data_IF_373352905920
#
_entry.id   IF_373352905920
#
_cell.length_a   1.000
_cell.length_b   1.000
_cell.length_c   1.000
_cell.angle_alpha   90.00
_cell.angle_beta   90.00
_cell.angle_gamma   90.00
#
_symmetry.space_group_name_H-M   'P 1'
#
loop_
_entity.id
_entity.type
_entity.pdbx_description
1 polymer ?
#
# COMPACT_ATOMS: atom_id res chain seq x y z
N UNK A 1 -14.00 -4.15 -17.49
CA UNK A 1 -14.70 -3.50 -16.75
C UNK A 1 -14.57 -2.04 -16.53
N UNK A 2 -15.29 -1.21 -16.69
CA UNK A 2 -15.59 0.32 -16.72
C UNK A 2 -15.63 0.88 -15.37
N UNK A 3 -14.84 1.57 -14.28
CA UNK A 3 -15.00 1.92 -13.03
C UNK A 3 -16.56 2.86 -13.26
N UNK A 4 -17.24 2.46 -12.16
CA UNK A 4 -18.83 3.21 -12.11
C UNK A 4 -18.31 4.54 -11.33
N UNK A 5 -19.47 5.16 -11.08
CA UNK A 5 -19.08 6.73 -10.45
C UNK A 5 -19.00 5.91 -8.72
N UNK A 6 -19.97 4.85 -8.80
CA UNK A 6 -19.76 4.87 -7.08
C UNK A 6 -18.45 4.23 -6.58
N UNK A 7 -18.01 3.60 -7.28
CA UNK A 7 -16.64 2.67 -7.14
C UNK A 7 -15.80 3.87 -7.13
N UNK A 8 -15.68 4.63 -8.11
CA UNK A 8 -14.42 5.82 -8.53
C UNK A 8 -14.59 6.52 -7.07
N UNK A 9 -15.81 7.18 -6.28
CA UNK A 9 -15.80 7.59 -5.28
C UNK A 9 -15.52 6.80 -3.76
N UNK A 10 -15.78 5.33 -4.06
CA UNK A 10 -15.34 4.77 -2.90
C UNK A 10 -13.37 4.54 -3.12
N UNK A 11 -12.94 4.41 -4.04
CA UNK A 11 -11.48 4.50 -3.93
C UNK A 11 -10.99 5.99 -3.88
N UNK A 12 -11.61 7.04 -4.40
CA UNK A 12 -11.25 8.20 -3.60
C UNK A 12 -11.24 8.72 -2.42
N UNK A 13 -12.21 7.99 -2.19
CA UNK A 13 -12.29 8.33 -0.45
C UNK A 13 -10.83 7.45 0.19
N UNK A 14 -10.75 6.37 0.12
CA UNK A 14 -9.89 5.10 0.09
C UNK A 14 -8.51 6.15 0.52
N UNK A 15 -8.29 6.05 -0.82
CA UNK A 15 -6.80 7.16 -0.93
C UNK A 15 -7.14 8.47 -0.54
N UNK A 16 -8.00 9.78 0.27
CA UNK A 16 -8.10 10.41 1.22
C UNK A 16 -7.64 9.84 2.35
N UNK A 17 -8.46 9.06 2.79
CA UNK A 17 -8.25 8.81 4.36
C UNK A 17 -7.01 8.52 4.57
N UNK A 18 -6.70 7.50 3.58
CA UNK A 18 -5.18 6.50 3.78
C UNK A 18 -3.96 7.54 3.88
N UNK A 19 -3.94 8.94 3.03
CA UNK A 19 -3.12 9.57 3.09
C UNK A 19 -3.47 10.77 4.41
N UNK A 20 -4.80 11.08 4.89
CA UNK A 20 -4.89 11.37 6.53
C UNK A 20 -4.75 10.45 7.28
N UNK A 21 -4.50 9.15 7.24
CA UNK A 21 -4.10 8.11 8.10
C UNK A 21 -2.13 8.58 8.90
N UNK A 22 -1.98 8.67 7.33
CA UNK A 22 -0.48 8.66 7.60
C UNK A 22 0.02 9.91 7.76
N UNK A 23 -0.50 11.57 7.56
CA UNK A 23 -0.27 12.75 7.77
C UNK A 23 -0.36 12.69 9.83
N UNK A 24 -1.49 11.74 10.22
CA UNK A 24 -1.88 12.14 11.46
C UNK A 24 -1.02 11.32 12.46
N UNK A 25 -0.83 10.23 12.18
CA UNK A 25 -0.10 9.10 12.69
C UNK A 25 1.42 9.78 12.81
N UNK A 26 2.09 10.39 11.53
CA UNK A 26 3.11 10.60 11.36
C UNK A 26 3.25 12.33 11.96
N UNK A 27 2.27 12.90 12.25
CA UNK A 27 2.18 14.23 12.60
C UNK A 27 1.46 14.01 14.22
N UNK A 28 1.56 12.88 14.76
CA UNK A 28 1.16 13.06 15.96
C UNK A 28 2.83 12.54 17.01
N UNK A 29 3.69 12.52 16.19
CA UNK A 29 5.17 12.40 16.61
C UNK A 29 5.46 13.84 16.81
N UNK A 30 6.39 14.14 18.04
CA UNK A 30 7.23 15.71 17.61
C UNK A 30 8.44 15.04 17.57
N UNK A 31 8.86 16.32 16.18
CA UNK A 31 10.42 16.46 15.95
C UNK A 31 10.93 16.93 17.08
N UNK A 32 11.93 16.94 17.60
CA UNK A 32 13.02 17.77 18.12
C UNK A 32 14.60 17.97 17.57
N UNK A 33 15.44 18.94 17.46
CA UNK A 33 16.48 19.06 17.44
C UNK A 33 17.37 17.53 17.73
N UNK A 34 17.23 17.33 18.48
CA UNK A 34 18.36 15.19 18.34
C UNK A 34 17.33 14.71 17.47
N UNK A 35 15.67 14.47 17.36
CA UNK A 35 14.86 13.64 16.97
C UNK A 35 13.53 13.77 16.85
N UNK A 36 12.87 12.36 16.18
CA UNK A 36 11.47 12.09 16.77
C UNK A 36 11.18 10.49 17.51
N UNK A 37 10.70 10.36 18.31
CA UNK A 37 10.40 8.68 18.63
C UNK A 37 9.39 8.06 18.11
N UNK A 38 9.58 7.18 17.60
CA UNK A 38 8.43 6.58 16.92
C UNK A 38 9.19 4.59 17.11
N UNK A 39 8.12 3.53 16.67
CA UNK A 39 8.30 2.49 17.36
C UNK A 39 7.26 1.24 16.88
N UNK A 40 7.99 0.74 16.09
CA UNK A 40 6.86 -0.44 15.48
C UNK A 40 5.37 -0.38 14.81
N UNK A 41 4.55 -0.42 16.01
CA UNK A 41 2.97 0.21 15.47
C UNK A 41 2.37 0.93 14.55
N UNK A 42 3.14 2.31 14.24
CA UNK A 42 2.70 3.18 13.43
C UNK A 42 3.57 3.63 12.44
N UNK A 43 4.66 2.89 12.15
CA UNK A 43 5.36 2.36 10.95
C UNK A 43 4.47 1.10 10.44
N UNK A 44 4.02 0.10 10.85
CA UNK A 44 3.47 -0.59 10.28
C UNK A 44 1.67 -0.09 9.68
N UNK A 45 1.20 0.25 11.04
CA UNK A 45 0.10 1.87 10.09
C UNK A 45 0.65 2.12 9.15
N UNK A 46 1.34 3.07 9.28
CA UNK A 46 1.98 4.16 7.96
C UNK A 46 2.03 3.07 6.61
N UNK A 47 2.64 2.30 6.41
CA UNK A 47 3.01 0.81 5.74
C UNK A 47 1.94 0.41 5.11
N UNK A 48 0.66 0.41 6.04
CA UNK A 48 -0.60 -0.58 5.55
C UNK A 48 -1.28 0.23 4.59
N UNK A 49 -1.25 1.74 5.30
CA UNK A 49 -2.00 3.15 4.44
C UNK A 49 -1.69 3.36 3.67
N UNK A 50 0.15 3.42 3.45
CA UNK A 50 0.22 3.87 2.27
C UNK A 50 0.33 3.08 1.11
N UNK A 51 0.44 1.71 1.16
CA UNK A 51 0.21 0.83 0.67
C UNK A 51 -1.13 0.87 0.10
N UNK A 52 -2.56 1.04 0.90
CA UNK A 52 -3.69 1.54 0.11
C UNK A 52 -4.05 2.91 0.17
N UNK A 53 -2.90 3.57 -0.03
CA UNK A 53 -3.09 4.88 -0.56
C UNK A 53 -2.61 4.79 -2.15
N UNK A 54 -1.36 3.74 -2.19
CA UNK A 54 -1.12 3.73 -3.91
C UNK A 54 -2.38 3.06 -4.52
N UNK A 55 -2.50 1.51 -3.98
CA UNK A 55 -3.95 1.04 -4.54
C UNK A 55 -5.51 1.51 -4.59
N UNK A 56 -5.77 2.35 -3.90
CA UNK A 56 -6.37 3.42 -4.58
C UNK A 56 -6.37 4.68 -5.53
N UNK A 57 -4.93 5.22 -5.58
CA UNK A 57 -4.24 6.45 -6.71
C UNK A 57 -4.52 5.40 -7.52
N UNK A 58 -3.74 4.37 -7.76
CA UNK A 58 -4.12 2.81 -9.26
C UNK A 58 -5.53 3.41 -9.90
N UNK A 59 -6.33 3.12 -9.28
CA UNK A 59 -7.91 3.22 -9.66
C UNK A 59 -8.69 4.37 -9.77
N UNK A 60 -7.67 5.42 -9.26
CA UNK A 60 -8.45 7.20 -9.41
C UNK A 60 -7.57 7.75 -10.74
N UNK A 61 -6.52 7.59 -10.75
CA UNK A 61 -5.62 8.67 -11.30
C UNK A 61 -5.26 7.16 -12.94
N UNK A 62 -4.66 6.39 -13.37
CA UNK A 62 -4.43 5.73 -14.51
C UNK A 62 -5.76 5.60 -15.07
N UNK A 63 -6.58 4.65 -14.08
CA UNK A 63 -7.73 4.14 -15.20
C UNK A 63 -8.72 5.02 -15.24
N UNK A 64 -9.12 6.15 -14.50
CA UNK A 64 -10.03 7.26 -14.55
C UNK A 64 -9.66 8.06 -15.05
N UNK A 65 -9.19 9.11 -14.46
CA UNK A 65 -8.61 10.09 -14.77
C UNK A 65 -7.79 10.22 -15.84
N UNK A 66 -7.11 9.74 -16.16
CA UNK A 66 -5.59 10.24 -17.09
C UNK A 66 -6.24 8.84 -18.10
N UNK A 67 -6.83 8.16 -17.85
CA UNK A 67 -7.15 6.82 -19.00
C UNK A 67 -5.95 6.47 -19.70
N UNK A 68 -4.85 6.17 -18.84
CA UNK A 68 -3.63 5.42 -19.64
C UNK A 68 -3.71 4.28 -19.53
N UNK A 69 -4.70 3.51 -18.98
CA UNK A 69 -5.13 1.77 -19.24
C UNK A 69 -6.83 1.78 -20.07
N UNK A 70 -6.52 0.88 -20.77
CA UNK A 70 -8.02 0.59 -21.39
C UNK A 70 -8.33 -0.64 -20.98
N UNK A 71 -7.63 -1.16 -19.72
CA UNK A 71 -7.59 -2.83 -19.07
C UNK A 71 -7.59 -2.35 -17.67
N UNK A 72 -8.98 -2.53 -16.92
CA UNK A 72 -9.00 -2.62 -15.75
C UNK A 72 -8.81 -3.58 -14.80
N UNK A 73 -7.83 -4.14 -13.89
CA UNK A 73 -7.21 -5.02 -12.85
C UNK A 73 -8.54 -6.34 -12.74
N UNK A 74 -7.88 -7.82 -12.85
CA UNK A 74 -8.86 -8.65 -13.06
C UNK A 74 -10.43 -8.27 -11.71
N UNK A 75 -11.30 -9.13 -11.60
CA UNK A 75 -12.12 -9.38 -10.25
C UNK A 75 -11.37 -10.08 -9.28
N UNK A 76 -10.88 -10.71 -9.43
CA UNK A 76 -9.94 -11.83 -8.93
C UNK A 76 -8.51 -10.99 -7.97
N UNK A 77 -8.16 -10.53 -9.18
CA UNK A 77 -6.44 -9.42 -8.42
C UNK A 77 -7.33 -8.21 -7.56
N UNK A 78 -8.81 -7.55 -7.47
CA UNK A 78 -9.06 -6.75 -6.77
C UNK A 78 -9.58 -7.66 -5.37
N UNK A 79 -10.02 -8.36 -5.82
CA UNK A 79 -10.34 -9.39 -4.68
C UNK A 79 -9.19 -9.44 -3.67
N UNK A 80 -8.38 -9.99 -3.87
CA UNK A 80 -7.41 -10.50 -3.35
C UNK A 80 -6.45 -9.30 -2.76
N UNK A 81 -6.04 -7.99 -3.54
CA UNK A 81 -5.83 -7.35 -2.86
C UNK A 81 -6.53 -6.52 -2.00
N UNK A 82 -7.97 -6.37 -2.05
CA UNK A 82 -8.68 -5.99 -1.34
C UNK A 82 -8.68 -6.75 -0.03
N UNK A 83 -8.62 -7.77 -0.23
CA UNK A 83 -8.95 -8.44 0.84
C UNK A 83 -7.51 -8.96 2.28
N UNK A 84 -6.25 -8.27 1.20
CA UNK A 84 -5.13 -8.61 1.96
C UNK A 84 -5.47 -7.40 2.71
N UNK A 85 -5.92 -6.72 2.11
CA UNK A 85 -5.44 -4.65 2.96
C UNK A 85 -6.35 -4.68 3.98
N UNK A 86 -7.44 -5.15 3.84
CA UNK A 86 -8.39 -5.67 4.43
C UNK A 86 -8.07 -5.66 6.56
N UNK A 87 -7.25 -7.48 5.88
CA UNK A 87 -6.67 -8.05 7.21
C UNK A 87 -5.64 -6.72 7.67
N UNK A 88 -4.27 -6.49 6.69
CA UNK A 88 -3.37 -5.66 7.50
C UNK A 88 -3.91 -4.31 7.72
N UNK A 89 -4.55 -3.19 7.24
CA UNK A 89 -4.76 -2.30 7.67
C UNK A 89 -5.90 -2.77 9.74
N UNK A 90 -6.69 -3.90 9.28
CA UNK A 90 -7.17 -4.21 10.84
C UNK A 90 -6.25 -4.40 11.90
N UNK A 91 -5.09 -4.90 11.32
CA UNK A 91 -4.31 -5.16 12.14
C UNK A 91 -3.25 -4.02 12.43
N UNK A 92 -3.54 -2.87 11.37
CA UNK A 92 -2.39 -1.66 11.62
C UNK A 92 -3.23 -0.80 12.79
N UNK A 93 -4.45 -0.64 12.51
CA UNK A 93 -5.47 -0.02 13.41
C UNK A 93 -5.38 -0.45 14.79
N UNK A 94 -5.50 -1.94 15.17
CA UNK A 94 -5.57 -2.36 16.42
C UNK A 94 -3.91 -2.08 17.40
N UNK A 95 -3.15 -2.17 16.18
CA UNK A 95 -1.47 -2.46 16.85
C UNK A 95 -1.01 -0.79 17.09
N UNK A 96 -1.94 0.09 16.49
CA UNK A 96 -1.44 1.51 16.19
C UNK A 96 -2.78 1.63 17.77
N UNK A 97 -3.56 1.77 18.13
CA UNK A 97 -4.04 1.78 19.20
C UNK A 97 -3.97 1.31 20.55
N UNK A 98 -3.19 0.03 20.19
CA UNK A 98 -2.76 -0.76 21.25
C UNK A 98 -1.39 0.01 21.76
N UNK A 99 -0.98 0.39 20.94
CA UNK A 99 0.41 1.34 21.29
C UNK A 99 0.54 2.08 22.26
N UNK A 100 2.14 1.68 23.03
CA UNK A 100 1.93 2.87 24.16
C UNK A 100 2.05 4.35 24.04
N UNK A 101 2.73 4.41 22.81
CA UNK A 101 2.36 5.85 22.17
C UNK A 101 0.99 6.46 21.87
N UNK A 102 0.01 5.40 21.63
CA UNK A 102 -1.90 6.30 22.29
C UNK A 102 -2.00 5.99 23.04
N UNK A 103 -2.41 4.69 23.97
CA UNK A 103 -2.84 4.81 24.90
C UNK A 103 -2.48 5.18 26.29
N UNK A 104 -0.94 5.78 26.18
CA UNK A 104 -0.27 6.25 27.59
C UNK A 104 0.23 7.56 26.96
N UNK A 105 -0.49 8.28 26.20
CA UNK A 105 0.58 9.18 25.27
C UNK A 105 0.08 10.33 26.31
N UNK A 106 -0.81 10.98 27.23
CA UNK A 106 -0.67 11.78 28.39
C UNK A 106 0.24 11.51 29.26
N UNK A 107 0.19 10.24 29.67
CA UNK A 107 0.94 10.19 30.86
C UNK A 107 2.27 10.28 30.23
N UNK A 108 2.85 9.60 29.28
CA UNK A 108 4.28 10.26 28.67
C UNK A 108 4.89 11.60 28.63
N UNK A 109 3.37 11.95 28.01
CA UNK A 109 3.83 14.04 27.97
C UNK A 109 4.32 14.26 29.01
N UNK A 110 3.45 13.97 30.11
CA UNK A 110 3.60 14.61 31.95
C UNK A 110 5.00 13.54 32.08
N UNK A 111 5.55 12.41 31.93
CA UNK A 111 6.77 12.52 32.56
C UNK A 111 8.21 13.12 31.99
N UNK A 112 7.68 13.29 30.91
CA UNK A 112 9.12 13.87 29.97
C UNK A 112 8.77 15.17 29.73
N UNK A 113 7.69 15.91 29.76
CA UNK A 113 7.84 16.98 30.00
C UNK A 113 8.38 17.93 31.76
N UNK A 114 8.29 16.76 32.62
CA UNK A 114 9.01 17.15 33.94
C UNK A 114 10.38 17.05 33.53
N UNK A 115 10.64 15.87 32.55
CA UNK A 115 12.55 15.68 32.91
C UNK A 115 13.19 16.60 32.10
N UNK A 116 12.66 16.79 30.80
CA UNK A 116 13.20 17.25 30.09
C UNK A 116 12.29 18.87 29.26
N UNK A 117 11.22 19.26 29.55
CA UNK A 117 10.55 20.17 29.29
C UNK A 117 9.86 20.20 28.36
N UNK A 118 9.47 19.29 27.67
CA UNK A 118 9.04 18.72 25.96
C UNK A 118 8.14 18.06 25.97
N UNK A 119 7.16 18.09 25.14
CA UNK A 119 5.82 16.71 25.04
C UNK A 119 6.47 16.37 23.57
N UNK A 120 6.45 15.02 23.67
CA UNK A 120 6.45 13.57 22.96
C UNK A 120 5.89 13.45 21.95
N UNK A 121 4.77 13.44 22.15
CA UNK A 121 3.30 13.37 21.04
C UNK A 121 2.52 13.97 21.20
N UNK A 122 1.81 14.05 20.12
CA UNK A 122 0.21 15.22 19.70
C UNK A 122 -0.79 14.25 19.72
N UNK A 123 -1.11 13.80 21.42
CA UNK A 123 -1.85 13.01 21.37
C UNK A 123 -3.17 13.05 20.70
N UNK A 124 -4.18 14.14 20.18
CA UNK A 124 -5.20 14.40 19.65
C UNK A 124 -4.68 13.67 17.87
N UNK A 125 -3.49 14.30 17.26
CA UNK A 125 -3.25 14.22 16.21
C UNK A 125 -3.10 12.26 15.65
N UNK A 126 -2.06 11.37 16.96
CA UNK A 126 -2.40 10.24 17.28
C UNK A 126 -3.59 9.65 17.09
N UNK A 127 -4.64 9.75 17.85
CA UNK A 127 -5.75 9.62 17.67
C UNK A 127 -6.65 9.37 16.61
N UNK A 128 -6.87 10.99 15.85
CA UNK A 128 -6.97 11.02 14.49
C UNK A 128 -6.44 9.78 13.48
N UNK A 129 -5.15 9.62 13.63
CA UNK A 129 -4.39 8.60 12.98
C UNK A 129 -5.09 7.09 13.12
N UNK A 130 -5.64 6.54 14.17
CA UNK A 130 -6.10 5.76 14.34
C UNK A 130 -7.10 5.57 13.83
N UNK A 131 -7.95 6.98 14.16
CA UNK A 131 -9.94 6.70 13.63
C UNK A 131 -9.93 6.45 11.99
N UNK A 132 -8.52 7.67 11.35
CA UNK A 132 -8.49 7.16 9.18
C UNK A 132 -8.02 5.99 9.01
N UNK A 133 -7.01 5.33 9.97
CA UNK A 133 -6.96 3.94 9.94
C UNK A 133 -7.82 3.21 9.76
N UNK A 134 -9.01 2.96 10.96
CA UNK A 134 -10.00 2.46 10.82
C UNK A 134 -11.51 2.75 9.77
N UNK A 135 -11.77 4.25 9.13
CA UNK A 135 -12.28 4.23 8.21
C UNK A 135 -11.88 3.94 7.06
N UNK A 136 -10.39 4.35 6.59
CA UNK A 136 -9.54 3.11 5.41
C UNK A 136 -9.97 1.53 5.65
N UNK A 137 -9.96 0.76 6.82
CA UNK A 137 -10.24 -0.15 7.17
C UNK A 137 -11.50 -0.94 6.64
N UNK A 138 -12.54 0.27 6.83
CA UNK A 138 -14.25 -0.26 6.25
C UNK A 138 -14.22 0.11 5.26
N UNK A 139 -13.88 1.17 4.22
CA UNK A 139 -13.94 1.54 2.90
C UNK A 139 -13.29 0.35 2.25
N UNK A 140 -12.04 -0.47 2.61
CA UNK A 140 -11.87 -1.42 1.93
C UNK A 140 -12.12 -2.51 2.06
N UNK A 141 -12.85 -2.89 3.21
CA UNK A 141 -14.23 -3.62 3.67
C UNK A 141 -15.54 -4.03 2.76
N UNK A 142 -15.96 -2.43 2.55
CA UNK A 142 -16.82 -1.95 1.36
C UNK A 142 -16.34 -2.81 0.32
N UNK A 143 -15.43 -2.13 -0.20
CA UNK A 143 -15.07 -2.20 -1.61
C UNK A 143 -14.63 -4.13 -1.62
N UNK A 144 -14.24 -4.63 -1.00
CA UNK A 144 -14.15 -6.06 -1.02
C UNK A 144 -15.39 -7.14 -0.76
N UNK A 145 -16.44 -6.90 0.07
CA UNK A 145 -17.91 -7.16 0.20
C UNK A 145 -18.35 -7.32 -1.18
N UNK A 146 -18.88 -5.66 -1.66
CA UNK A 146 -19.14 -5.42 -2.76
C UNK A 146 -18.61 -6.06 -4.08
N UNK A 147 -17.51 -6.57 -4.46
CA UNK A 147 -16.67 -6.97 -5.33
C UNK A 147 -17.37 -8.57 -5.59
N UNK A 148 -17.95 -9.18 -3.95
CA UNK A 148 -18.64 -10.14 -4.74
C UNK A 148 -20.49 -10.24 -4.79
N UNK A 149 -20.80 -9.25 -4.40
CA UNK A 149 -22.32 -8.64 -4.42
C UNK A 149 -23.02 -8.07 -5.81
N UNK A 150 -22.24 -6.92 -5.63
CA UNK A 150 -22.20 -6.28 -6.86
C UNK A 150 -21.62 -6.85 -8.42
N UNK A 151 -20.26 -6.84 -8.00
CA UNK A 151 -19.79 -7.26 -9.44
C UNK A 151 -20.23 -8.77 -9.89
N UNK A 152 -20.74 -9.68 -9.58
CA UNK A 152 -21.36 -10.79 -10.03
C UNK A 152 -22.92 -11.12 -10.58
N UNK A 153 -23.00 -10.17 -9.83
CA UNK A 153 -24.46 -10.05 -11.15
C UNK A 153 -24.35 -9.20 -11.92
N UNK A 154 -23.79 -8.26 -12.35
CA UNK A 154 -23.29 -7.24 -13.31
C UNK A 154 -22.22 -8.48 -14.24
N UNK A 155 -21.22 -9.57 -14.27
CA UNK A 155 -21.01 -10.20 -14.32
C UNK A 155 -21.31 -11.58 -15.55
N UNK A 156 -22.56 -12.34 -14.43
CA UNK A 156 -23.69 -12.81 -15.24
C UNK A 156 -24.62 -12.00 -15.60
N UNK A 157 -24.78 -10.75 -16.12
CA UNK A 157 -25.93 -10.31 -17.05
C UNK A 157 -24.76 -10.25 -18.21
N UNK A 158 -23.45 -9.83 -18.30
CA UNK A 158 -22.78 -10.07 -19.29
C UNK A 158 -22.17 -11.30 -19.95
N UNK A 159 -22.41 -12.67 -19.37
CA UNK A 159 -22.20 -13.67 -19.68
C UNK A 159 -24.02 -14.22 -20.94
N UNK A 160 -24.87 -13.68 -20.67
CA UNK A 160 -26.01 -13.80 -21.00
C UNK A 160 -26.16 -13.33 -23.32
N UNK A 161 -25.33 -12.05 -22.85
CA UNK A 161 -25.72 -11.63 -23.69
C UNK A 161 -23.92 -12.29 -24.77
N UNK A 162 -24.18 -12.98 -25.93
CA UNK A 162 -23.41 -13.43 -26.28
C UNK A 162 -22.21 -12.37 -27.41
N UNK A 163 -20.86 -12.44 -27.28
CA UNK A 163 -20.18 -11.82 -28.04
C UNK A 163 -19.17 -12.62 -28.23
N UNK A 164 -18.68 -12.72 -29.35
CA UNK A 164 -17.33 -13.18 -29.71
C UNK A 164 -16.09 -12.91 -29.63
N UNK A 165 -15.19 -13.59 -29.00
CA UNK A 165 -13.62 -13.64 -28.77
C UNK A 165 -13.35 -12.55 -29.67
N UNK A 166 -13.33 -11.56 -29.80
CA UNK A 166 -12.77 -10.55 -30.51
C UNK A 166 -11.58 -10.50 -29.66
N UNK A 167 -10.17 -11.52 -30.18
CA UNK A 167 -9.12 -11.26 -30.23
C UNK A 167 -8.23 -10.25 -29.46
N UNK A 168 -8.39 -9.78 -28.16
CA UNK A 168 -8.29 -8.33 -27.83
C UNK A 168 -6.65 -8.31 -28.01
N UNK A 169 -6.27 -7.05 -28.06
CA UNK A 169 -4.95 -6.23 -28.45
C UNK A 169 -4.17 -7.01 -27.60
N UNK A 170 -4.67 -7.10 -26.56
CA UNK A 170 -3.59 -7.57 -25.00
C UNK A 170 -3.00 -9.19 -25.39
N UNK A 171 -3.69 -9.84 -26.25
CA UNK A 171 -3.60 -11.76 -26.51
C UNK A 171 -1.82 -11.41 -27.65
N UNK A 172 -2.54 -10.70 -28.94
CA UNK A 172 -1.19 -10.68 -29.60
C UNK A 172 -0.08 -9.65 -29.11
N UNK A 173 -0.01 -8.86 -28.17
CA UNK A 173 1.35 -8.30 -27.37
C UNK A 173 1.82 -9.41 -26.60
N UNK A 174 1.48 -10.22 -25.83
CA UNK A 174 1.64 -11.47 -24.58
C UNK A 174 2.44 -12.11 -25.36
N UNK A 175 1.79 -12.88 -26.92
CA UNK A 175 2.14 -13.63 -27.67
C UNK A 175 3.78 -13.22 -28.54
N UNK A 176 3.73 -11.43 -29.02
CA UNK A 176 5.01 -11.39 -29.22
C UNK A 176 6.04 -10.95 -28.08
N UNK A 177 5.71 -11.04 -27.02
CA UNK A 177 6.68 -10.81 -26.01
C UNK A 177 7.32 -12.18 -25.45
N UNK A 178 6.40 -13.47 -25.59
CA UNK A 178 6.82 -14.69 -25.58
C UNK A 178 7.34 -15.29 -26.88
N UNK A 179 7.13 -14.85 -28.09
CA UNK A 179 8.14 -15.11 -29.31
C UNK A 179 9.60 -14.26 -28.83
N UNK A 180 9.45 -12.93 -28.54
CA UNK A 180 10.88 -12.59 -27.84
C UNK A 180 11.55 -12.80 -27.13
N UNK A 181 11.13 -13.62 -25.94
CA UNK A 181 11.62 -13.97 -24.87
C UNK A 181 12.33 -15.19 -25.45
N UNK A 182 11.52 -16.07 -26.61
CA UNK A 182 12.25 -17.58 -26.47
C UNK A 182 12.80 -17.31 -27.89
N UNK A 183 12.90 -16.64 -28.48
CA UNK A 183 14.17 -15.76 -28.99
C UNK A 183 15.40 -15.19 -28.54
N UNK A 184 15.41 -14.64 -27.53
CA UNK A 184 16.62 -14.40 -26.59
C UNK A 184 16.39 -14.80 -25.11
N UNK A 185 16.79 -16.16 -24.69
CA UNK A 185 16.30 -16.78 -23.68
C UNK A 185 17.26 -15.91 -22.67
N UNK A 186 18.43 -15.84 -22.95
CA UNK A 186 19.54 -15.18 -21.96
C UNK A 186 19.06 -13.89 -21.21
N UNK A 187 18.24 -13.06 -22.54
CA UNK A 187 18.27 -11.93 -21.89
C UNK A 187 16.61 -11.71 -21.37
N UNK A 188 15.94 -12.93 -21.44
CA UNK A 188 14.64 -13.19 -20.34
C UNK A 188 15.14 -13.27 -18.87
N UNK A 189 16.50 -14.16 -18.87
CA UNK A 189 17.20 -14.71 -17.54
C UNK A 189 17.68 -13.39 -17.11
N UNK A 190 18.06 -13.24 -17.88
CA UNK A 190 18.55 -11.47 -17.10
C UNK A 190 18.26 -10.51 -16.83
N UNK A 191 17.14 -10.49 -17.30
CA UNK A 191 16.00 -9.25 -16.64
C UNK A 191 15.78 -9.64 -15.49
N UNK A 192 14.82 -11.05 -15.69
CA UNK A 192 14.04 -11.95 -14.64
C UNK A 192 15.09 -11.30 -12.93
N UNK A 193 16.60 -12.30 -13.60
CA UNK A 193 17.61 -12.04 -11.92
C UNK A 193 18.21 -10.70 -11.44
N UNK A 194 17.86 -9.98 -12.38
CA UNK A 194 17.97 -8.31 -12.37
C UNK A 194 16.70 -7.80 -11.78
N UNK A 195 15.29 -8.26 -11.71
CA UNK A 195 14.23 -8.29 -10.51
C UNK A 195 14.45 -8.63 -9.54
N UNK A 196 14.72 -9.83 -9.04
CA UNK A 196 15.27 -11.02 -8.41
C UNK A 196 16.15 -9.76 -7.33
N UNK A 197 17.45 -9.67 -7.93
CA UNK A 197 18.03 -8.93 -7.40
C UNK A 197 17.89 -7.37 -6.51
N UNK A 198 17.02 -6.66 -7.59
CA UNK A 198 16.24 -5.69 -7.61
C UNK A 198 15.76 -5.65 -5.96
N UNK A 199 14.74 -6.81 -5.76
CA UNK A 199 13.72 -7.23 -4.95
C UNK A 199 14.79 -7.42 -3.65
N UNK A 200 15.59 -8.04 -3.61
CA UNK A 200 16.34 -8.96 -2.51
C UNK A 200 17.03 -7.43 -1.85
N UNK A 201 17.80 -6.57 -3.21
CA UNK A 201 18.21 -5.19 -2.54
C UNK A 201 17.65 -4.21 -1.16
N UNK A 202 15.85 -4.16 -2.55
CA UNK A 202 15.36 -3.14 -1.29
C UNK A 202 14.73 -3.81 -0.42
N UNK A 203 14.65 -5.14 0.02
CA UNK A 203 13.97 -5.83 1.07
C UNK A 203 15.38 -5.54 2.42
N UNK A 204 16.66 -5.83 1.64
CA UNK A 204 17.75 -5.74 2.48
C UNK A 204 17.85 -4.41 3.35
N UNK A 205 17.84 -3.12 1.91
CA UNK A 205 17.26 -1.63 2.65
C UNK A 205 16.56 -1.38 3.53
N UNK A 206 15.07 -1.74 3.31
CA UNK A 206 13.84 -1.66 4.51
C UNK A 206 14.39 -2.73 5.61
N UNK A 207 14.67 -3.70 5.50
CA UNK A 207 14.97 -4.93 6.85
C UNK A 207 16.37 -4.08 7.36
N UNK A 208 17.11 -3.71 7.21
CA UNK A 208 18.08 -2.88 7.53
C UNK A 208 17.78 -1.11 8.06
N UNK A 209 17.03 -0.78 7.50
CA UNK A 209 16.49 0.44 7.75
C UNK A 209 15.70 0.55 9.11
N UNK A 210 14.69 -0.73 9.12
CA UNK A 210 13.46 -0.96 10.42
C UNK A 210 14.37 -1.31 11.61
N UNK A 211 15.72 -2.24 11.07
CA UNK A 211 16.39 -2.80 12.34
C UNK A 211 17.26 -2.26 12.93
N UNK A 212 17.81 -1.17 12.05
CA UNK A 212 18.43 0.31 12.48
C UNK A 212 17.71 1.09 13.34
N UNK A 213 16.81 0.84 13.53
CA UNK A 213 15.93 1.82 14.43
C UNK A 213 15.52 0.90 15.69
N UNK A 214 16.29 -0.04 16.22
CA UNK A 214 15.64 -0.74 17.71
C UNK A 214 16.27 0.27 18.56
N UNK A 215 15.55 0.29 19.58
CA UNK A 215 15.39 0.91 20.66
C UNK A 215 16.98 0.92 21.34
N UNK A 216 18.26 1.93 21.40
CA UNK A 216 18.71 2.31 22.28
C UNK A 216 18.14 2.98 23.46
N UNK A 217 18.67 2.72 24.76
CA UNK A 217 18.23 3.27 26.11
C UNK A 217 18.09 4.53 25.70
N UNK A 218 18.99 5.18 25.28
CA UNK A 218 19.48 6.95 24.93
C UNK A 218 18.16 7.42 23.79
N UNK A 219 16.73 7.02 23.44
CA UNK A 219 15.94 8.12 22.42
C UNK A 219 16.27 8.54 21.43
N UNK A 220 16.64 8.04 20.40
CA UNK A 220 16.85 7.91 18.81
C UNK A 220 16.56 7.79 17.71
N UNK A 221 15.68 8.01 16.64
CA UNK A 221 15.01 9.35 15.89
C UNK A 221 14.90 9.33 14.92
N UNK A 222 13.61 9.57 14.27
CA UNK A 222 12.49 9.26 13.26
C UNK A 222 13.33 10.42 12.47
N UNK A 223 13.84 10.66 11.63
CA UNK A 223 13.97 11.71 10.81
C UNK A 223 13.30 12.06 9.66
N UNK A 224 12.66 12.66 8.91
CA UNK A 224 11.77 12.75 7.47
C UNK A 224 12.49 11.81 6.59
N UNK A 225 13.90 12.15 6.86
CA UNK A 225 14.36 11.39 5.68
C UNK A 225 14.69 9.43 6.19
N UNK A 226 14.97 9.21 7.00
CA UNK A 226 14.54 8.10 7.61
C UNK A 226 13.03 7.35 6.69
N UNK A 227 11.82 7.78 7.14
CA UNK A 227 10.23 7.25 7.08
C UNK A 227 10.07 7.72 5.57
N UNK A 228 10.99 8.59 4.37
CA UNK A 228 11.41 8.69 3.00
C UNK A 228 11.81 7.01 2.52
N UNK A 229 13.15 6.95 3.03
CA UNK A 229 14.10 5.45 2.83
C UNK A 229 12.77 4.31 2.81
N UNK A 230 12.25 4.34 4.14
CA UNK A 230 11.10 3.14 4.51
C UNK A 230 10.43 3.10 3.32
N UNK A 231 8.90 4.06 2.89
CA UNK A 231 8.56 4.48 2.10
C UNK A 231 8.92 3.85 0.52
N UNK A 232 10.08 4.64 0.21
CA UNK A 232 10.94 4.25 -1.25
C UNK A 232 11.10 2.65 -1.21
N UNK A 233 11.99 2.35 0.20
CA UNK A 233 12.76 1.14 -0.10
C UNK A 233 11.21 -0.23 -0.49
N UNK A 234 10.07 0.49 0.84
CA UNK A 234 8.88 -0.58 0.28
C UNK A 234 8.27 -0.48 -1.02
N UNK A 235 8.10 1.01 -1.72
CA UNK A 235 7.59 0.76 -2.89
C UNK A 235 8.25 0.31 -3.81
N UNK A 236 9.80 0.17 -3.64
CA UNK A 236 10.18 -0.50 -4.48
C UNK A 236 10.41 -1.94 -4.36
N UNK A 237 9.93 -2.78 -3.54
CA UNK A 237 9.67 -3.91 -2.81
C UNK A 237 7.98 -4.35 -3.32
N UNK A 238 7.18 -3.29 -3.39
CA UNK A 238 5.68 -3.55 -4.24
C UNK A 238 6.11 -4.09 -5.50
N UNK A 239 6.77 -3.01 -6.55
CA UNK A 239 6.83 -2.69 -7.88
C UNK A 239 7.80 -3.83 -7.90
N UNK A 240 8.65 -4.46 -7.75
CA UNK A 240 9.60 -5.90 -7.83
C UNK A 240 8.39 -7.14 -7.76
N UNK A 241 7.69 -6.92 -6.60
CA UNK A 241 7.29 -8.20 -6.21
C UNK A 241 5.62 -7.92 -7.65
N UNK A 242 5.04 -7.03 -7.92
CA UNK A 242 4.52 -6.97 -9.02
C UNK A 242 4.91 -7.46 -10.16
N UNK A 243 6.09 -7.21 -10.95
CA UNK A 243 6.47 -7.72 -11.88
C UNK A 243 7.06 -9.24 -12.04
N UNK A 244 7.31 -9.91 -10.62
CA UNK A 244 8.26 -11.26 -10.22
C UNK A 244 6.94 -12.01 -10.36
N UNK A 245 6.04 -11.75 -9.39
CA UNK A 245 4.84 -12.16 -9.10
C UNK A 245 3.62 -12.32 -10.42
N UNK A 246 3.23 -11.39 -10.96
CA UNK A 246 1.96 -10.98 -11.71
C UNK A 246 2.55 -10.98 -13.39
N UNK A 247 3.33 -10.43 -13.76
CA UNK A 247 4.35 -10.71 -14.67
C UNK A 247 5.08 -11.56 -15.60
N UNK A 248 5.89 -11.96 -14.46
CA UNK A 248 6.98 -13.14 -15.23
C UNK A 248 6.24 -14.52 -14.25
N UNK A 249 5.76 -14.75 -13.51
CA UNK A 249 4.95 -16.06 -12.64
C UNK A 249 3.50 -16.26 -13.37
N UNK A 250 2.91 -15.30 -13.20
CA UNK A 250 1.57 -15.34 -13.67
C UNK A 250 0.79 -14.96 -15.18
N UNK A 251 2.04 -14.64 -15.46
CA UNK A 251 1.58 -13.77 -17.25
C UNK A 251 0.49 -12.94 -17.38
N UNK A 252 -0.02 -12.64 -16.36
CA UNK A 252 -1.14 -11.88 -16.05
C UNK A 252 -1.20 -10.34 -16.50
N UNK A 253 -0.43 -9.58 -16.49
CA UNK A 253 0.10 -7.98 -16.71
C UNK A 253 1.14 -8.03 -17.62
N UNK A 254 0.68 -7.11 -18.35
CA UNK A 254 1.62 -6.87 -19.70
C UNK A 254 2.59 -6.27 -19.08
N UNK A 255 3.86 -6.51 -19.64
CA UNK A 255 5.20 -5.34 -20.00
C UNK A 255 5.03 -4.16 -20.63
N UNK A 256 5.17 -2.62 -19.73
CA UNK A 256 4.60 -1.62 -20.06
C UNK A 256 6.00 -1.77 -21.37
#
# INVERSE_FOLDING_TARGET
>A
MVITTARFALRSLQTLFALLAIIFTWGGYVKNNDGQLSGLSPEFSILMNYSALLTGLYYVLPVKVLKWTTVAPSLLSQRLIDGVLVVLLLLGAILLWASSGVKDCSEKNDEYEVYAGLQLFRCGNLTMGVIFTFITFALFLTSFVWSFVGDNDNANQAEGAGYAEALTPGASRAEAYSAADSRHPALAIVRRSARFIQFVLSLIIFISTVAGYKHYFTGRFTSPVAMFMVLVSWSCILYTLFHLIVVDIFNKSHRP
#
